data_IF_059072843409
#
_entry.id   IF_059072843409
#
_cell.length_a   1.000
_cell.length_b   1.000
_cell.length_c   1.000
_cell.angle_alpha   90.00
_cell.angle_beta   90.00
_cell.angle_gamma   90.00
#
_symmetry.space_group_name_H-M   'P 1'
#
loop_
_entity.id
_entity.type
_entity.pdbx_description
1 polymer ?
#
# COMPACT_ATOMS: atom_id res chain seq x y z
N UNK A 1 2.26 -15.96 12.19
CA UNK A 1 1.71 -14.67 12.24
C UNK A 1 0.74 -14.40 11.46
N UNK A 2 0.50 -15.11 10.57
CA UNK A 2 -0.71 -14.78 9.19
C UNK A 2 -1.55 -16.19 9.59
N UNK A 3 -1.08 -17.25 10.14
CA UNK A 3 -2.05 -18.27 10.39
C UNK A 3 -3.39 -18.55 11.19
N UNK A 4 -3.81 -17.04 11.69
CA UNK A 4 -4.59 -17.10 12.72
C UNK A 4 -5.43 -16.23 12.57
N UNK A 5 -5.76 -15.63 11.06
CA UNK A 5 -6.98 -15.04 10.51
C UNK A 5 -8.57 -16.18 10.47
N UNK A 6 -9.45 -15.36 10.82
CA UNK A 6 -10.63 -16.25 10.73
C UNK A 6 -11.27 -17.16 9.57
N UNK A 7 -11.83 -17.83 9.74
CA UNK A 7 -12.48 -19.28 8.98
C UNK A 7 -12.96 -18.89 7.53
N UNK A 8 -13.17 -17.58 6.84
CA UNK A 8 -13.63 -17.71 5.67
C UNK A 8 -12.60 -17.31 4.04
N UNK A 9 -11.23 -17.53 4.82
CA UNK A 9 -10.16 -18.13 3.34
C UNK A 9 -9.78 -19.15 3.49
N UNK A 10 -10.48 -20.22 4.23
CA UNK A 10 -9.34 -21.46 4.29
C UNK A 10 -9.16 -22.57 2.99
N UNK A 11 -9.69 -22.50 2.28
CA UNK A 11 -9.60 -23.58 0.83
C UNK A 11 -8.37 -22.88 0.20
N UNK A 12 -8.51 -21.45 0.38
CA UNK A 12 -7.38 -20.72 -0.86
C UNK A 12 -6.48 -20.38 -0.13
N UNK A 13 -6.37 -19.88 0.99
CA UNK A 13 -5.52 -19.55 1.81
C UNK A 13 -4.57 -21.00 2.89
N UNK A 14 -4.80 -21.66 2.52
CA UNK A 14 -4.56 -22.85 2.96
C UNK A 14 -2.89 -23.63 1.95
N UNK A 15 -3.79 -23.59 0.94
CA UNK A 15 -2.94 -23.69 -0.23
C UNK A 15 -1.31 -22.96 -0.53
N UNK A 16 -1.80 -21.37 -0.48
CA UNK A 16 -0.85 -20.24 -0.23
C UNK A 16 0.04 -20.48 1.05
N UNK A 17 -0.21 -20.84 2.25
CA UNK A 17 0.15 -20.99 2.95
C UNK A 17 0.91 -22.53 3.30
N UNK A 18 1.13 -23.46 2.71
CA UNK A 18 1.47 -24.77 2.19
C UNK A 18 3.01 -24.52 1.16
N UNK A 19 2.58 -23.48 0.70
CA UNK A 19 3.72 -22.99 -0.75
C UNK A 19 4.66 -21.93 -0.19
N UNK A 20 4.37 -21.74 1.14
CA UNK A 20 5.30 -20.96 1.67
C UNK A 20 5.46 -19.38 1.05
N UNK A 21 3.97 -19.15 0.49
CA UNK A 21 4.04 -17.68 -0.49
C UNK A 21 2.63 -17.25 -0.73
N UNK A 22 2.16 -16.40 -0.08
CA UNK A 22 1.37 -15.59 0.22
C UNK A 22 0.27 -14.74 -1.53
N UNK A 23 -0.79 -15.09 -1.59
CA UNK A 23 -1.21 -14.06 -3.06
C UNK A 23 -0.88 -12.98 -3.35
N UNK A 24 -0.57 -12.49 -2.69
CA UNK A 24 0.12 -10.83 -2.78
C UNK A 24 1.34 -10.90 -3.21
N UNK A 25 2.33 -11.99 -2.53
CA UNK A 25 3.75 -11.72 -2.74
C UNK A 25 3.53 -12.97 -3.99
N UNK A 26 2.95 -13.34 -5.04
CA UNK A 26 3.13 -14.13 -5.80
C UNK A 26 2.87 -13.15 -7.06
N UNK A 27 1.46 -12.07 -6.74
CA UNK A 27 1.03 -11.01 -7.63
C UNK A 27 2.17 -10.56 -7.57
N UNK A 28 2.73 -9.38 -6.84
CA UNK A 28 3.92 -8.80 -7.14
C UNK A 28 5.14 -9.30 -7.33
N UNK A 29 5.66 -10.41 -7.39
CA UNK A 29 6.16 -10.97 -8.28
C UNK A 29 5.86 -11.18 -9.52
N UNK A 30 4.71 -11.36 -9.66
CA UNK A 30 4.50 -10.86 -11.30
C UNK A 30 4.67 -9.98 -11.75
N UNK A 31 4.08 -8.57 -11.17
CA UNK A 31 4.38 -7.63 -11.69
C UNK A 31 6.19 -7.17 -12.07
N UNK A 32 7.01 -7.84 -10.61
CA UNK A 32 8.37 -6.89 -11.18
C UNK A 32 8.94 -8.20 -12.25
N UNK A 33 8.96 -9.41 -12.28
CA UNK A 33 9.75 -10.24 -13.12
C UNK A 33 8.65 -10.48 -14.55
N UNK A 34 7.72 -10.08 -15.12
CA UNK A 34 6.94 -10.40 -15.63
C UNK A 34 6.48 -9.10 -16.49
N UNK A 35 4.94 -8.66 -15.91
CA UNK A 35 4.41 -7.80 -16.51
C UNK A 35 4.85 -6.41 -16.53
N UNK A 36 5.88 -5.64 -15.62
CA UNK A 36 6.77 -4.69 -15.50
C UNK A 36 7.97 -4.84 -17.16
N UNK A 37 8.32 -5.85 -17.34
CA UNK A 37 9.31 -6.16 -17.99
C UNK A 37 8.97 -6.14 -19.68
N UNK A 38 7.79 -6.62 -19.29
CA UNK A 38 7.08 -6.79 -20.93
C UNK A 38 6.67 -5.62 -21.46
N UNK A 39 6.34 -4.76 -20.45
CA UNK A 39 5.66 -3.37 -20.12
C UNK A 39 7.18 -2.30 -20.75
N UNK A 40 7.93 -2.38 -20.57
CA UNK A 40 9.11 -1.34 -20.57
C UNK A 40 9.65 -1.78 -21.93
N UNK A 41 9.92 -2.95 -22.17
CA UNK A 41 10.29 -3.71 -23.32
C UNK A 41 9.20 -3.25 -24.92
N UNK A 42 7.99 -3.03 -24.67
CA UNK A 42 6.94 -3.07 -26.00
C UNK A 42 6.68 -1.43 -25.76
N UNK A 43 6.86 -0.13 -25.00
CA UNK A 43 6.57 0.93 -24.53
C UNK A 43 7.67 2.08 -24.12
N UNK A 44 7.79 3.07 -24.76
CA UNK A 44 8.89 4.06 -24.35
C UNK A 44 8.53 4.53 -23.00
N UNK A 45 9.11 3.63 -21.96
CA UNK A 45 8.59 3.77 -20.47
C UNK A 45 10.19 4.39 -20.20
N UNK A 46 10.33 4.68 -18.57
CA UNK A 46 11.59 5.00 -18.08
C UNK A 46 11.40 4.07 -16.86
N UNK A 47 12.35 2.90 -17.45
CA UNK A 47 11.80 1.86 -16.45
C UNK A 47 12.84 1.49 -15.24
N UNK A 48 13.48 2.94 -14.81
CA UNK A 48 14.31 2.57 -13.54
C UNK A 48 13.43 3.07 -12.40
N UNK A 49 13.97 3.03 -11.18
CA UNK A 49 13.04 2.97 -10.24
C UNK A 49 12.03 4.20 -9.82
N UNK A 50 12.73 4.75 -10.11
CA UNK A 50 12.87 6.40 -9.95
C UNK A 50 11.43 7.12 -10.79
N UNK A 51 11.03 6.18 -11.77
CA UNK A 51 9.93 6.53 -12.69
C UNK A 51 8.84 5.34 -12.72
N UNK A 52 8.89 4.65 -11.71
CA UNK A 52 7.82 3.03 -11.19
C UNK A 52 7.68 3.43 -10.08
N UNK A 53 6.27 3.44 -10.13
CA UNK A 53 5.26 3.56 -9.04
C UNK A 53 4.23 2.54 -8.97
N UNK A 54 3.69 2.35 -7.61
CA UNK A 54 2.67 1.62 -7.27
C UNK A 54 1.39 2.02 -7.35
N UNK A 55 0.02 2.21 -7.27
CA UNK A 55 -1.25 3.11 -6.48
C UNK A 55 -2.31 1.98 -6.90
N UNK A 56 -3.14 1.63 -5.82
CA UNK A 56 -4.21 1.17 -5.63
C UNK A 56 -4.93 1.70 -4.34
N UNK A 57 -6.28 1.51 -4.29
CA UNK A 57 -7.18 1.82 -3.12
C UNK A 57 -7.78 0.20 -2.65
N UNK A 58 -8.17 0.51 -1.54
CA UNK A 58 -8.73 -0.73 -0.56
C UNK A 58 -7.42 -1.66 -0.25
N UNK A 59 -7.73 -3.23 -0.77
CA UNK A 59 -7.10 -4.16 -1.10
C UNK A 59 -5.52 -3.75 -1.42
N UNK A 60 -5.68 -2.67 -2.94
CA UNK A 60 -5.08 -2.42 -3.80
C UNK A 60 -3.91 -1.58 -3.07
N UNK A 61 -4.60 -1.07 -2.13
CA UNK A 61 -3.64 0.29 -0.95
C UNK A 61 -2.70 -0.85 -0.50
N UNK A 62 -3.11 -2.12 0.39
CA UNK A 62 -2.57 -3.32 1.30
C UNK A 62 -1.52 -3.78 0.41
N UNK A 63 -1.62 -3.46 -1.02
CA UNK A 63 -0.27 -4.37 -1.89
C UNK A 63 0.64 -3.29 -2.33
N UNK A 64 -0.36 -2.31 -2.35
CA UNK A 64 0.83 -1.17 -2.74
C UNK A 64 1.97 -0.70 -1.64
N UNK A 65 1.24 -0.64 -0.51
CA UNK A 65 2.76 -0.56 0.89
C UNK A 65 3.23 -1.85 1.02
N UNK A 66 2.83 -2.99 0.21
CA UNK A 66 3.78 -4.21 0.44
C UNK A 66 4.49 -4.52 -0.61
N UNK A 67 4.06 -3.76 -1.86
CA UNK A 67 5.20 -3.58 -2.82
C UNK A 67 6.42 -2.76 -2.82
N UNK A 68 6.03 -1.51 -2.46
CA UNK A 68 7.35 -0.38 -1.98
C UNK A 68 7.96 -1.09 -1.10
N UNK A 69 7.79 -1.64 0.33
CA UNK A 69 8.49 -2.03 1.00
C UNK A 69 8.75 -3.52 0.66
N UNK A 70 8.94 -4.46 -0.26
CA UNK A 70 9.32 -5.49 -0.55
C UNK A 70 9.84 -5.75 -1.50
N UNK A 71 9.60 -4.75 -2.31
CA UNK A 71 10.51 -4.33 -4.09
C UNK A 71 10.82 -2.90 -4.09
N UNK A 72 11.45 -2.32 -3.06
CA UNK A 72 12.60 -1.18 -3.58
C UNK A 72 13.27 -1.99 -4.65
N UNK A 73 14.51 -1.05 -5.39
CA UNK A 73 14.62 -1.51 -6.52
C UNK A 73 13.72 -1.95 -7.85
N UNK A 74 12.47 -2.10 -7.42
CA UNK A 74 11.47 -2.19 -8.56
C UNK A 74 10.80 -1.00 -8.66
N UNK A 75 9.95 -0.38 -7.51
CA UNK A 75 9.11 0.69 -7.06
C UNK A 75 9.82 2.04 -6.67
N UNK A 76 9.50 3.15 -6.63
CA UNK A 76 10.36 4.04 -6.33
C UNK A 76 9.42 4.84 -4.96
N UNK A 77 8.01 4.80 -5.37
CA UNK A 77 7.11 5.19 -4.99
C UNK A 77 5.44 4.57 -4.44
N UNK A 78 5.20 4.89 -4.03
CA UNK A 78 3.57 4.02 -3.81
C UNK A 78 2.98 5.06 -2.86
N UNK A 79 1.28 4.72 -4.01
CA UNK A 79 -0.23 5.64 -3.53
C UNK A 79 -1.18 4.63 -2.74
N UNK A 80 -1.64 4.73 -1.82
CA UNK A 80 -2.45 3.78 -1.19
C UNK A 80 -3.73 4.72 -0.64
N UNK A 81 -5.01 4.00 -1.71
CA UNK A 81 -6.16 4.89 -1.04
C UNK A 81 -6.83 4.31 -0.22
N UNK A 82 -7.27 5.02 0.45
CA UNK A 82 -8.73 4.05 1.52
C UNK A 82 -8.06 2.64 2.06
N UNK A 83 -6.38 2.19 2.42
CA UNK A 83 -6.14 1.35 2.55
C UNK A 83 -6.75 0.30 3.32
N UNK A 84 -7.27 -0.60 2.79
CA UNK A 84 -8.39 -1.81 3.46
C UNK A 84 -7.94 -2.72 5.27
N UNK A 85 -7.02 -1.43 6.03
CA UNK A 85 -6.15 -2.32 7.19
C UNK A 85 -6.76 -3.11 8.05
N UNK A 86 -8.53 -3.17 8.17
CA UNK A 86 -9.25 -4.07 8.66
C UNK A 86 -9.61 -5.40 8.16
N UNK A 87 -9.33 -5.64 7.01
CA UNK A 87 -9.41 -6.93 6.25
C UNK A 87 -10.63 -7.41 6.12
N UNK A 88 -11.26 -6.77 6.37
CA UNK A 88 -13.16 -7.41 6.50
C UNK A 88 -13.63 -6.16 6.68
N UNK A 89 -15.36 -6.57 6.57
CA UNK A 89 -16.00 -4.93 6.28
C UNK A 89 -16.79 -4.61 7.14
N UNK A 90 -16.22 -5.39 8.96
CA UNK A 90 -16.34 -5.62 9.91
C UNK A 90 -15.45 -4.82 10.36
N UNK A 91 -15.54 -3.57 11.68
CA UNK A 91 -14.41 -3.12 12.55
C UNK A 91 -13.29 -4.55 13.04
N UNK A 92 -12.49 -4.99 12.54
CA UNK A 92 -11.54 -6.02 12.88
C UNK A 92 -10.16 -5.22 13.47
N UNK A 93 -10.14 -5.32 14.84
CA UNK A 93 -8.91 -4.91 14.86
C UNK A 93 -7.79 -5.76 15.44
N UNK A 94 -7.77 -6.94 15.13
CA UNK A 94 -7.03 -7.80 15.66
C UNK A 94 -5.85 -8.07 13.89
N UNK A 95 -6.60 -7.81 13.00
CA UNK A 95 -6.23 -7.60 11.69
C UNK A 95 -5.35 -6.51 11.47
N UNK A 96 -5.92 -5.42 11.51
CA UNK A 96 -5.01 -4.07 11.89
C UNK A 96 -4.11 -4.07 12.81
N UNK A 97 -4.05 -4.86 13.60
CA UNK A 97 -2.77 -4.75 14.51
C UNK A 97 -1.91 -5.42 14.26
N UNK A 98 -2.13 -7.21 13.43
CA UNK A 98 -1.24 -7.48 12.49
C UNK A 98 -0.45 -7.08 11.66
N UNK A 99 -1.15 -5.95 11.20
CA UNK A 99 -0.87 -5.54 9.31
C UNK A 99 0.46 -4.12 10.17
N UNK A 100 -0.36 -3.58 10.87
CA UNK A 100 0.92 -2.77 11.80
C UNK A 100 2.00 -3.35 12.33
N UNK A 101 2.44 -4.68 12.94
CA UNK A 101 3.40 -5.85 13.31
C UNK A 101 4.60 -6.03 12.37
N UNK A 102 3.64 -6.10 11.25
CA UNK A 102 4.37 -6.50 9.73
C UNK A 102 5.06 -5.07 9.44
N UNK A 103 4.34 -4.06 9.34
CA UNK A 103 4.84 -2.68 9.08
C UNK A 103 6.12 -2.46 10.14
N UNK A 104 5.77 -2.63 11.20
CA UNK A 104 7.19 -2.40 12.23
C UNK A 104 8.26 -3.72 11.47
N UNK A 105 8.25 -4.67 11.24
CA UNK A 105 9.11 -5.29 11.00
C UNK A 105 10.00 -4.91 9.70
N UNK A 106 8.68 -4.39 8.39
CA UNK A 106 9.29 -4.44 7.35
C UNK A 106 9.63 -2.82 6.77
N UNK A 107 9.16 -1.94 7.47
CA UNK A 107 9.79 -0.70 7.50
C UNK A 107 11.34 -0.58 7.64
N UNK A 108 11.93 -0.05 6.20
CA UNK A 108 13.43 0.40 6.62
C UNK A 108 13.65 1.25 7.58
N UNK A 109 14.77 1.31 7.31
CA UNK A 109 15.70 2.91 8.24
C UNK A 109 14.78 4.07 7.71
N UNK A 110 14.81 5.05 8.17
CA UNK A 110 14.91 6.34 7.30
C UNK A 110 15.71 6.82 6.25
N UNK A 111 16.48 6.42 6.65
CA UNK A 111 18.07 7.10 5.61
C UNK A 111 17.24 6.44 4.39
N UNK A 112 16.64 4.98 4.14
CA UNK A 112 16.21 4.44 2.57
C UNK A 112 15.44 4.84 2.38
N UNK A 113 14.88 6.35 2.50
CA UNK A 113 14.24 6.67 1.35
C UNK A 113 12.74 6.28 0.31
N UNK A 114 12.46 6.14 1.81
CA UNK A 114 10.61 5.88 1.68
C UNK A 114 10.04 6.82 1.01
N UNK A 115 9.23 6.58 -0.19
CA UNK A 115 7.92 7.56 -0.58
C UNK A 115 6.65 6.93 -0.57
N UNK A 116 6.40 7.23 0.20
CA UNK A 116 4.60 6.52 0.10
C UNK A 116 3.53 8.04 0.40
N UNK A 117 2.64 7.95 -0.12
CA UNK A 117 1.61 8.35 -0.35
C UNK A 117 -0.12 7.68 0.25
N UNK A 118 -0.74 7.76 1.66
CA UNK A 118 -1.75 7.40 2.05
C UNK A 118 -2.70 8.43 2.01
N UNK A 119 -4.04 7.85 1.83
CA UNK A 119 -5.26 8.42 2.54
C UNK A 119 -6.39 7.69 2.94
N UNK A 120 -6.96 7.98 3.50
CA UNK A 120 -8.71 8.00 3.97
C UNK A 120 -9.70 8.87 3.95
N UNK A 121 -11.16 8.44 3.56
CA UNK A 121 -12.45 9.14 3.96
C UNK A 121 -12.83 9.08 5.34
N UNK A 122 -14.00 9.87 5.44
CA UNK A 122 -14.09 9.46 6.45
C UNK A 122 -16.00 9.01 6.54
N UNK A 123 -16.60 8.61 5.39
CA UNK A 123 -18.06 7.89 5.38
C UNK A 123 -18.06 6.59 4.98
N UNK A 124 -18.92 5.74 4.69
CA UNK A 124 -18.91 4.93 4.38
C UNK A 124 -17.84 3.57 5.10
N UNK A 125 -17.34 3.09 4.11
CA UNK A 125 -16.45 1.81 5.21
C UNK A 125 -15.23 2.52 5.73
N UNK A 126 -14.85 3.64 4.81
CA UNK A 126 -13.61 4.49 5.38
C UNK A 126 -13.97 5.26 7.08
N UNK A 127 -15.28 5.38 7.26
CA UNK A 127 -15.00 5.07 8.82
C UNK A 127 -14.17 4.85 9.87
N UNK A 128 -14.68 3.47 9.15
CA UNK A 128 -14.00 2.74 10.33
C UNK A 128 -12.49 2.98 10.60
N UNK A 129 -11.64 3.13 9.57
CA UNK A 129 -10.39 3.62 9.10
C UNK A 129 -9.63 3.95 10.10
N UNK A 130 -10.08 5.30 11.24
CA UNK A 130 -9.25 6.19 11.51
C UNK A 130 -8.63 5.48 12.97
N UNK A 131 -8.71 4.42 13.62
CA UNK A 131 -7.79 3.55 14.52
C UNK A 131 -6.68 3.16 13.85
N UNK A 132 -6.85 2.63 12.65
CA UNK A 132 -6.00 1.79 12.17
C UNK A 132 -5.00 2.59 11.65
N UNK A 133 -5.28 3.38 10.71
CA UNK A 133 -4.49 4.18 9.78
C UNK A 133 -3.76 5.02 10.89
N UNK A 134 -4.68 5.75 11.93
CA UNK A 134 -3.75 6.45 13.24
C UNK A 134 -2.54 5.69 13.84
N UNK A 135 -3.10 4.30 13.87
CA UNK A 135 -1.71 3.29 14.10
C UNK A 135 -0.87 3.35 13.21
N UNK A 136 -0.84 3.00 12.14
CA UNK A 136 0.34 3.14 10.71
C UNK A 136 0.39 4.52 10.94
N UNK A 137 0.04 5.80 11.28
CA UNK A 137 0.46 7.20 10.75
C UNK A 137 1.67 7.15 11.98
N UNK A 138 1.24 6.89 13.27
CA UNK A 138 2.59 6.77 14.75
C UNK A 138 3.26 6.17 14.46
N UNK A 139 3.10 4.87 13.74
CA UNK A 139 4.55 4.14 13.56
C UNK A 139 5.10 4.26 12.86
N UNK A 140 4.76 5.38 11.40
CA UNK A 140 5.85 6.20 10.30
C UNK A 140 5.96 6.92 10.72
N UNK A 141 5.59 8.05 11.96
CA UNK A 141 6.53 9.26 12.74
C UNK A 141 7.34 8.36 13.26
N UNK A 142 7.35 7.78 14.06
CA UNK A 142 8.11 7.14 15.05
C UNK A 142 9.32 6.55 14.22
N UNK A 143 9.45 6.10 13.41
CA UNK A 143 9.88 5.50 12.04
C UNK A 143 11.06 6.19 11.67
N UNK A 144 10.36 8.15 11.94
CA UNK A 144 11.25 9.21 11.35
C UNK A 144 10.75 9.71 10.04
N UNK A 145 9.32 8.92 9.57
CA UNK A 145 9.00 9.21 8.12
C UNK A 145 8.01 10.54 8.07
N UNK A 146 7.81 11.35 7.24
CA UNK A 146 7.18 12.07 7.04
C UNK A 146 7.38 13.04 6.18
N UNK A 147 6.44 14.18 5.87
CA UNK A 147 6.77 15.10 4.64
C UNK A 147 7.96 15.27 4.59
N UNK A 148 8.07 15.76 3.53
CA UNK A 148 7.29 15.72 1.71
C UNK A 148 8.09 13.94 1.29
N UNK A 149 8.14 13.21 2.00
CA UNK A 149 8.35 11.82 1.84
C UNK A 149 7.28 10.70 1.99
N UNK A 150 6.98 11.38 3.20
CA UNK A 150 5.66 10.26 3.31
C UNK A 150 4.37 11.13 4.11
N UNK A 151 3.13 11.10 3.13
CA UNK A 151 1.94 11.95 3.35
C UNK A 151 0.96 10.97 3.93
N UNK A 152 0.08 11.43 4.85
CA UNK A 152 -1.48 10.69 4.99
C UNK A 152 -2.16 12.15 5.35
N UNK A 153 -3.10 11.87 4.47
CA UNK A 153 -4.18 12.90 4.49
C UNK A 153 -5.60 11.95 4.91
N UNK A 154 -6.13 13.01 5.82
CA UNK A 154 -7.67 13.00 5.65
C UNK A 154 -8.92 13.37 5.01
N UNK A 155 -9.57 12.68 4.15
CA UNK A 155 -10.23 13.60 3.13
C UNK A 155 -12.14 13.33 3.74
N UNK A 156 -12.27 14.50 4.23
CA UNK A 156 -13.74 15.00 4.74
C UNK A 156 -14.71 14.82 3.42
N UNK A 157 -15.57 13.68 4.09
CA UNK A 157 -17.23 13.65 3.13
C UNK A 157 -16.55 12.33 1.75
N UNK A 158 -15.36 12.01 2.09
CA UNK A 158 -15.00 10.82 0.83
C UNK A 158 -15.55 9.30 1.49
N UNK A 159 -16.50 8.85 0.63
CA UNK A 159 -16.12 7.54 1.14
C UNK A 159 -15.40 6.61 0.28
N UNK A 160 -15.46 4.96 0.10
CA UNK A 160 -15.24 3.80 -0.56
C UNK A 160 -15.62 2.98 -1.26
N UNK A 161 -15.44 3.64 -2.17
CA UNK A 161 -16.03 3.81 -4.04
C UNK A 161 -15.15 4.58 -4.98
N UNK A 162 -15.29 4.46 -6.56
CA UNK A 162 -14.53 4.65 -7.23
C UNK A 162 -14.68 5.94 -7.56
N UNK A 163 -15.31 6.75 -7.20
CA UNK A 163 -16.44 8.07 -7.25
C UNK A 163 -15.20 8.98 -6.68
N UNK A 164 -14.85 8.79 -5.38
CA UNK A 164 -14.45 9.35 -4.18
C UNK A 164 -13.07 9.07 -5.04
N UNK A 165 -12.63 8.02 -4.94
CA UNK A 165 -11.38 7.96 -5.41
C UNK A 165 -10.65 8.48 -6.67
N UNK A 166 -11.73 8.58 -7.76
CA UNK A 166 -11.77 9.15 -9.16
C UNK A 166 -11.36 10.74 -8.49
N UNK A 167 -12.10 11.46 -8.00
CA UNK A 167 -12.16 12.61 -7.43
C UNK A 167 -10.59 13.13 -6.88
N UNK A 168 -10.13 12.59 -5.82
CA UNK A 168 -8.39 12.81 -5.50
C UNK A 168 -7.38 12.13 -5.97
N UNK A 169 -7.87 11.33 -6.88
CA UNK A 169 -6.16 10.71 -7.97
C UNK A 169 -5.47 11.28 -8.35
N UNK A 170 -6.13 12.97 -8.55
CA UNK A 170 -5.06 13.68 -8.82
C UNK A 170 -3.70 13.91 -7.73
N UNK A 171 -3.84 13.64 -6.69
CA UNK A 171 -3.46 14.76 -5.29
C UNK A 171 -2.57 13.42 -5.25
N UNK A 172 -2.79 11.81 -5.28
CA UNK A 172 -1.62 10.88 -5.03
C UNK A 172 -0.60 11.06 -6.48
N UNK A 173 -1.42 11.04 -8.00
CA UNK A 173 -0.77 11.97 -8.83
C UNK A 173 0.39 12.24 -9.04
N UNK A 174 0.29 13.68 -8.28
CA UNK A 174 1.07 14.67 -8.24
C UNK A 174 2.10 14.60 -7.41
N UNK A 175 2.00 13.36 -5.78
CA UNK A 175 2.64 13.25 -4.89
C UNK A 175 3.72 12.11 -5.69
N UNK A 176 2.76 11.51 -6.51
CA UNK A 176 4.18 10.39 -7.52
C UNK A 176 5.15 11.25 -8.46
N UNK A 177 4.45 11.90 -9.22
CA UNK A 177 5.22 12.49 -10.46
C UNK A 177 5.84 13.64 -10.35
N UNK A 178 5.42 14.36 -9.23
CA UNK A 178 5.81 15.71 -9.05
C UNK A 178 7.31 15.94 -8.95
N UNK A 179 8.01 14.52 -7.91
CA UNK A 179 8.61 14.46 -6.87
C UNK A 179 10.17 14.20 -7.54
N UNK A 180 10.27 14.14 -8.80
CA UNK A 180 10.94 14.25 -9.97
C UNK A 180 12.87 14.28 -9.36
N UNK A 181 13.50 13.72 -8.90
CA UNK A 181 14.73 13.98 -8.91
C UNK A 181 15.41 13.73 -10.12
N UNK A 182 15.43 15.18 -10.71
CA UNK A 182 16.43 15.71 -11.81
C UNK A 182 17.58 14.62 -11.85
N UNK A 183 17.75 13.93 -13.34
CA UNK A 183 18.76 13.35 -13.21
C UNK A 183 20.02 14.34 -13.26
#
# INVERSE_FOLDING_TARGET
AWEQLPLLYKPFAADLVKRGRSASEAYLRFLVHELKPAIDARFATRPDRANTFLMGSSYGGLITVHGVLSHPAAFGAGAALSTHWIGVLERNDEISDAAVAWLRRALPSAAGGLRLYLDRGTIELDAQYPRAQGLVDALLRERGFGPPSVVSRVIEGAGHNERDWGARAHQALGFLLDGRVAA
#
